data_IF_782781177234
#
_entry.id   IF_782781177234
#
_cell.length_a   1.000
_cell.length_b   1.000
_cell.length_c   1.000
_cell.angle_alpha   90.00
_cell.angle_beta   90.00
_cell.angle_gamma   90.00
#
_symmetry.space_group_name_H-M   'P 1'
#
loop_
_entity.id
_entity.type
_entity.pdbx_description
1 polymer ?
#
# COMPACT_ATOMS: atom_id res chain seq x y z
N UNK A 1 -4.75 -6.87 -17.15
CA UNK A 1 -3.22 -5.73 -16.36
C UNK A 1 -3.90 -5.16 -15.38
N UNK A 2 -2.72 -5.09 -13.89
CA UNK A 2 -3.43 -4.40 -12.72
C UNK A 2 -2.10 -3.36 -12.73
N UNK A 3 -2.58 -2.12 -12.61
CA UNK A 3 -1.58 -1.30 -12.17
C UNK A 3 -1.52 -0.74 -11.32
N UNK A 4 -0.40 -0.65 -10.31
CA UNK A 4 0.06 -0.05 -8.97
C UNK A 4 0.74 1.20 -8.94
N UNK A 5 0.22 2.08 -8.11
CA UNK A 5 0.55 3.05 -7.67
C UNK A 5 0.44 4.38 -9.20
N UNK A 6 -0.58 3.88 -10.08
CA UNK A 6 -0.38 4.75 -10.92
C UNK A 6 -1.45 4.38 -12.06
N UNK A 7 -1.89 5.51 -12.86
CA UNK A 7 -3.18 5.19 -13.89
C UNK A 7 -4.13 6.17 -13.60
N UNK A 8 -4.55 6.73 -12.84
CA UNK A 8 -5.79 7.55 -12.52
C UNK A 8 -6.19 8.44 -13.54
N UNK A 9 -4.78 9.04 -13.93
CA UNK A 9 -4.33 10.00 -15.02
C UNK A 9 -4.40 9.27 -16.85
N UNK A 10 -4.12 7.75 -16.45
CA UNK A 10 -3.99 7.64 -18.16
C UNK A 10 -4.84 7.27 -19.20
N UNK A 11 -5.30 7.97 -19.54
CA UNK A 11 -6.48 8.12 -20.24
C UNK A 11 -6.40 7.06 -21.82
N UNK A 12 -4.93 8.21 -22.30
CA UNK A 12 -5.09 7.66 -23.34
C UNK A 12 -4.30 6.21 -23.35
N UNK A 13 -3.43 5.68 -22.64
CA UNK A 13 -2.43 4.09 -21.94
C UNK A 13 -3.56 3.44 -21.92
N UNK A 14 -5.00 3.67 -21.19
CA UNK A 14 -5.71 2.46 -21.42
C UNK A 14 -6.69 2.86 -22.28
N UNK A 15 -6.93 3.13 -23.30
CA UNK A 15 -7.90 3.09 -24.78
C UNK A 15 -6.89 2.42 -25.39
N UNK A 16 -5.42 2.33 -25.54
CA UNK A 16 -4.60 1.75 -26.30
C UNK A 16 -4.83 0.24 -25.61
N UNK A 17 -5.06 -0.26 -24.39
CA UNK A 17 -5.02 -1.29 -23.67
C UNK A 17 -6.20 -1.66 -24.11
N UNK A 18 -7.52 -1.09 -24.31
CA UNK A 18 -8.63 -1.82 -24.67
C UNK A 18 -8.54 -1.80 -26.34
N UNK A 19 -7.77 -1.17 -27.05
CA UNK A 19 -8.08 -1.32 -28.20
C UNK A 19 -7.08 -2.44 -28.72
N UNK A 20 -6.64 -3.51 -27.77
CA UNK A 20 -5.64 -4.22 -28.06
C UNK A 20 -6.29 -5.78 -27.05
N UNK A 21 -7.57 -4.84 -26.47
CA UNK A 21 -8.44 -6.47 -25.90
C UNK A 21 -7.81 -6.82 -24.35
N UNK A 22 -7.39 -5.95 -23.53
CA UNK A 22 -6.66 -5.76 -22.56
C UNK A 22 -7.22 -5.12 -21.40
N UNK A 23 -7.97 -5.86 -20.76
CA UNK A 23 -8.74 -5.67 -19.27
C UNK A 23 -7.78 -4.90 -18.44
N UNK A 24 -7.87 -3.65 -18.12
CA UNK A 24 -7.24 -2.84 -17.21
C UNK A 24 -7.50 -2.74 -15.73
N UNK A 25 -7.33 -3.24 -14.41
CA UNK A 25 -7.83 -2.68 -13.65
C UNK A 25 -7.19 -2.19 -12.67
N UNK A 26 -7.09 -0.63 -12.35
CA UNK A 26 -6.08 0.79 -11.90
C UNK A 26 -6.28 0.05 -10.37
N UNK A 27 -4.86 0.63 -9.53
CA UNK A 27 -4.79 0.75 -8.22
C UNK A 27 -4.18 1.59 -8.18
N UNK A 28 -4.57 2.85 -7.75
CA UNK A 28 -3.58 3.97 -7.61
C UNK A 28 -4.43 4.76 -6.22
N UNK A 29 -3.73 6.18 -6.18
CA UNK A 29 -4.13 6.90 -4.58
C UNK A 29 -3.51 8.79 -5.11
N UNK A 30 -3.15 8.55 -6.23
CA UNK A 30 -3.35 10.24 -6.82
C UNK A 30 -4.65 10.56 -6.81
N UNK A 31 -4.77 11.66 -7.18
CA UNK A 31 -6.05 12.38 -7.42
C UNK A 31 -6.23 12.53 -8.93
N UNK A 32 -7.49 12.32 -8.99
CA UNK A 32 -8.15 11.88 -10.34
C UNK A 32 -7.81 13.43 -11.31
N UNK A 33 -8.26 13.21 -12.53
CA UNK A 33 -8.69 14.23 -13.62
C UNK A 33 -10.63 14.62 -13.28
N UNK A 34 -11.06 15.43 -14.31
CA UNK A 34 -12.11 15.72 -14.58
C UNK A 34 -12.98 14.63 -15.42
N UNK A 35 -12.23 13.82 -16.19
CA UNK A 35 -12.50 12.56 -16.71
C UNK A 35 -11.67 11.12 -16.31
N UNK A 36 -12.74 10.32 -16.12
CA UNK A 36 -11.51 9.20 -15.62
C UNK A 36 -11.00 8.11 -16.55
N UNK A 37 -10.19 7.32 -16.78
CA UNK A 37 -9.51 6.60 -17.98
C UNK A 37 -10.72 5.42 -17.75
N UNK A 38 -11.42 4.84 -19.21
CA UNK A 38 -12.20 3.71 -19.92
C UNK A 38 -11.46 2.26 -19.06
N UNK A 39 -11.17 2.29 -18.23
CA UNK A 39 -10.45 1.49 -17.26
C UNK A 39 -12.10 0.32 -16.85
N UNK A 40 -11.15 -0.94 -16.70
CA UNK A 40 -11.98 -2.36 -16.57
C UNK A 40 -12.64 -2.28 -15.02
N UNK A 41 -12.14 -1.62 -13.66
CA UNK A 41 -12.18 -1.09 -12.24
C UNK A 41 -11.20 -0.37 -12.36
N UNK A 42 -11.21 0.74 -11.72
CA UNK A 42 -10.59 1.70 -10.45
C UNK A 42 -10.92 1.61 -9.52
N UNK A 43 -9.74 1.07 -8.20
CA UNK A 43 -9.50 0.90 -7.19
C UNK A 43 -8.53 2.29 -6.89
N UNK A 44 -9.30 3.56 -6.11
CA UNK A 44 -8.79 4.43 -5.77
C UNK A 44 -9.76 5.30 -4.71
N UNK A 45 -8.57 5.30 -3.67
CA UNK A 45 -9.76 6.22 -2.63
C UNK A 45 -9.76 7.33 -2.54
N UNK A 46 -9.42 8.58 -3.74
CA UNK A 46 -9.68 10.20 -4.09
C UNK A 46 -10.64 10.21 -5.17
N UNK A 47 -11.04 8.89 -4.99
CA UNK A 47 -12.17 9.43 -6.36
C UNK A 47 -12.94 10.33 -5.90
N UNK A 48 -13.72 10.93 -6.79
CA UNK A 48 -14.73 11.62 -6.03
C UNK A 48 -15.84 11.01 -5.72
N UNK A 49 -16.17 10.13 -6.04
CA UNK A 49 -17.21 8.84 -5.96
C UNK A 49 -17.08 8.03 -4.57
N UNK A 50 -16.08 7.93 -4.26
CA UNK A 50 -15.55 7.17 -3.45
C UNK A 50 -15.59 7.12 -1.77
N UNK A 51 -16.75 6.52 -1.15
CA UNK A 51 -17.11 6.41 0.30
C UNK A 51 -16.17 5.86 1.28
N UNK A 52 -15.10 5.15 0.96
CA UNK A 52 -13.96 4.51 1.64
C UNK A 52 -13.54 5.99 2.84
N UNK A 53 -13.15 5.71 3.94
CA UNK A 53 -13.55 6.78 5.19
C UNK A 53 -11.83 7.60 5.18
N UNK A 54 -10.78 6.79 4.13
CA UNK A 54 -9.78 7.07 4.48
C UNK A 54 -9.24 7.24 2.93
N UNK A 55 -9.24 8.81 2.84
CA UNK A 55 -8.62 8.93 1.83
C UNK A 55 -7.10 9.18 1.31
N UNK A 56 -6.07 8.93 2.16
CA UNK A 56 -4.86 9.24 2.13
C UNK A 56 -4.07 8.17 2.13
N UNK A 57 -4.46 6.56 1.89
CA UNK A 57 -3.23 5.99 1.63
C UNK A 57 -2.68 5.86 0.30
N UNK A 58 -1.48 5.69 0.94
CA UNK A 58 -0.38 5.33 -0.32
C UNK A 58 -0.74 4.14 -1.03
N UNK A 59 -0.04 4.38 -2.40
CA UNK A 59 -0.30 2.95 -3.46
C UNK A 59 -0.05 1.68 -2.89
N UNK A 60 0.94 1.87 -2.10
CA UNK A 60 1.02 0.74 -1.50
C UNK A 60 0.15 0.26 -0.64
N UNK A 61 -0.54 1.15 0.14
CA UNK A 61 -1.71 0.98 0.58
C UNK A 61 -2.94 0.28 0.15
N UNK A 62 -3.24 1.39 -0.75
CA UNK A 62 -4.33 0.17 -2.07
C UNK A 62 -4.24 -0.76 -1.92
N UNK A 63 -3.18 -1.43 -2.57
CA UNK A 63 -2.77 -2.70 -2.81
C UNK A 63 -2.97 -3.67 -2.14
N UNK A 64 -2.57 -3.53 -0.76
CA UNK A 64 -2.64 -4.15 0.57
C UNK A 64 -4.34 -4.48 0.91
N UNK A 65 -4.84 -3.36 0.62
CA UNK A 65 -6.58 -3.31 0.97
C UNK A 65 -7.22 -4.47 0.05
N UNK A 66 -7.04 -4.00 -1.24
CA UNK A 66 -6.90 -4.97 -2.39
C UNK A 66 -6.91 -6.55 -2.20
N UNK A 67 -5.39 -6.43 -1.62
CA UNK A 67 -5.06 -8.08 -1.36
C UNK A 67 -5.36 -8.36 -0.11
N UNK A 68 -6.07 -7.49 0.87
CA UNK A 68 -6.70 -8.09 2.30
C UNK A 68 -8.24 -8.48 1.32
N UNK A 69 -8.68 -7.52 0.86
CA UNK A 69 -10.44 -7.75 0.46
C UNK A 69 -10.59 -9.40 -0.44
N UNK A 70 -9.51 -9.28 -1.29
CA UNK A 70 -9.46 -10.76 -2.33
C UNK A 70 -9.23 -11.84 -1.16
N UNK A 71 -8.55 -11.99 -0.18
CA UNK A 71 -8.15 -12.80 1.07
C UNK A 71 -9.55 -12.94 1.07
N UNK A 72 -10.13 -11.82 2.15
CA UNK A 72 -11.52 -12.45 2.54
C UNK A 72 -12.48 -13.10 1.36
N UNK A 73 -12.45 -12.58 0.69
CA UNK A 73 -13.34 -13.46 -0.32
C UNK A 73 -13.01 -14.28 -0.34
N UNK A 74 -11.86 -15.15 -0.46
CA UNK A 74 -11.31 -15.97 -0.87
C UNK A 74 -11.29 -17.47 0.55
N UNK A 75 -11.97 -16.47 1.54
CA UNK A 75 -11.74 -17.39 2.93
C UNK A 75 -10.46 -17.61 3.58
N UNK A 76 -9.46 -17.25 2.83
CA UNK A 76 -7.94 -17.06 3.06
C UNK A 76 -7.49 -16.74 4.45
N UNK A 77 -6.78 -17.30 5.62
CA UNK A 77 -6.37 -17.06 7.18
C UNK A 77 -5.80 -15.17 6.51
N UNK A 78 -5.95 -14.73 7.62
CA UNK A 78 -5.37 -12.89 7.69
C UNK A 78 -3.72 -13.28 7.32
N UNK A 79 -2.62 -14.14 8.09
CA UNK A 79 -1.42 -14.31 7.65
C UNK A 79 -1.10 -14.48 6.09
N UNK A 80 -2.06 -14.90 5.44
CA UNK A 80 -1.36 -14.63 3.92
C UNK A 80 -1.36 -12.87 3.27
N UNK A 81 -2.05 -12.19 3.53
CA UNK A 81 -1.63 -10.64 3.29
C UNK A 81 -0.91 -9.95 4.68
N UNK A 82 -0.90 -10.72 5.85
CA UNK A 82 -0.32 -9.41 7.25
C UNK A 82 1.59 -10.12 6.42
N UNK A 83 1.64 -11.17 6.11
CA UNK A 83 2.77 -11.22 5.07
C UNK A 83 3.29 -10.24 5.06
N UNK A 84 3.08 -9.06 4.10
CA UNK A 84 3.39 -8.27 3.44
C UNK A 84 3.56 -7.20 3.88
N UNK A 85 2.79 -6.91 5.44
CA UNK A 85 3.02 -5.63 6.10
C UNK A 85 4.25 -5.57 6.14
N UNK A 86 5.74 -5.57 6.26
CA UNK A 86 7.08 -5.18 5.88
C UNK A 86 7.21 -4.43 4.84
N UNK A 87 7.09 -4.52 3.77
CA UNK A 87 6.70 -3.98 2.41
C UNK A 87 6.29 -2.90 2.12
N UNK A 88 4.89 -3.28 2.77
CA UNK A 88 3.48 -2.16 2.72
C UNK A 88 3.92 -1.00 3.75
N UNK A 89 4.60 -1.54 4.86
CA UNK A 89 5.32 0.05 5.83
C UNK A 89 6.07 0.74 4.91
N UNK A 90 7.41 -0.17 4.50
CA UNK A 90 8.23 0.88 3.81
C UNK A 90 7.63 1.67 2.57
N UNK A 91 6.91 0.98 1.57
CA UNK A 91 6.28 1.88 0.50
C UNK A 91 5.26 3.31 1.38
N UNK A 92 4.71 3.08 2.56
CA UNK A 92 3.69 4.09 2.83
C UNK A 92 4.91 4.64 3.80
N UNK A 93 5.74 4.53 4.15
CA UNK A 93 6.69 5.50 4.93
C UNK A 93 7.25 6.42 3.38
N UNK A 94 7.81 5.94 2.57
CA UNK A 94 8.80 6.26 1.49
C UNK A 94 7.97 7.22 0.88
N UNK A 95 6.25 6.94 0.68
CA UNK A 95 5.76 7.74 -0.05
C UNK A 95 5.30 9.29 0.68
N UNK A 96 5.63 9.51 1.95
CA UNK A 96 5.86 10.30 2.41
C UNK A 96 4.22 10.82 2.99
N UNK A 97 3.18 10.11 2.78
CA UNK A 97 1.87 10.23 3.44
C UNK A 97 1.50 10.55 4.54
N UNK A 98 0.44 11.24 5.01
CA UNK A 98 0.28 11.35 6.06
C UNK A 98 0.04 10.29 7.36
N UNK A 99 0.76 9.95 7.77
CA UNK A 99 0.51 8.97 9.25
C UNK A 99 -0.32 8.97 10.19
N UNK A 100 -1.53 9.28 9.63
CA UNK A 100 -3.33 9.13 10.38
C UNK A 100 -3.56 8.06 10.25
N UNK A 101 -4.30 7.54 10.78
CA UNK A 101 -5.20 6.49 10.92
C UNK A 101 -4.67 5.25 10.23
N UNK A 102 -5.18 4.81 9.50
CA UNK A 102 -4.75 3.48 8.60
C UNK A 102 -3.00 3.42 8.53
N UNK A 103 -2.53 4.71 7.78
CA UNK A 103 -1.45 4.24 7.66
C UNK A 103 -0.45 4.30 8.46
N UNK A 104 -0.93 5.10 10.02
CA UNK A 104 -0.29 4.98 10.87
C UNK A 104 -0.03 3.89 11.66
N UNK A 105 -1.33 3.25 11.44
CA UNK A 105 -1.23 1.40 11.94
C UNK A 105 -0.23 0.76 11.29
N UNK A 106 -0.24 1.13 9.81
CA UNK A 106 0.58 0.11 8.61
C UNK A 106 1.63 0.55 9.37
N UNK A 107 2.33 1.82 9.57
CA UNK A 107 3.78 2.13 10.04
C UNK A 107 4.29 1.74 11.02
N UNK A 108 2.97 1.75 12.34
CA UNK A 108 3.92 1.44 13.80
C UNK A 108 3.69 -0.33 13.53
N UNK A 109 2.95 -0.91 13.03
CA UNK A 109 3.24 -2.66 12.99
C UNK A 109 4.09 -3.06 12.23
N UNK A 110 4.08 -2.61 10.89
CA UNK A 110 5.19 -2.58 9.95
C UNK A 110 6.13 -2.55 10.07
N UNK A 111 7.10 -1.44 11.02
CA UNK A 111 8.43 -1.22 11.43
C UNK A 111 8.53 -2.21 12.53
N UNK A 112 7.64 -2.92 13.34
CA UNK A 112 8.27 -4.26 13.74
C UNK A 112 8.07 -5.44 13.25
N UNK A 113 8.06 -5.41 12.15
CA UNK A 113 8.03 -6.28 10.69
C UNK A 113 9.45 -6.57 10.16
N UNK A 114 9.69 -4.96 9.92
CA UNK A 114 10.82 -4.78 9.07
C UNK A 114 12.42 -5.36 9.77
N UNK A 115 12.56 -5.22 10.99
CA UNK A 115 12.80 -5.53 12.19
C UNK A 115 13.43 -6.96 11.59
N UNK A 116 12.54 -7.89 11.53
CA UNK A 116 12.29 -9.46 11.19
C UNK A 116 12.36 -9.69 10.00
N UNK A 117 12.29 -8.90 8.79
CA UNK A 117 11.78 -9.08 8.05
C UNK A 117 12.48 -10.69 7.07
N UNK A 118 11.40 -11.48 6.48
CA UNK A 118 11.80 -12.85 5.61
C UNK A 118 12.47 -12.04 4.40
N UNK A 119 12.35 -10.88 3.81
CA UNK A 119 12.82 -10.62 2.30
C UNK A 119 13.94 -10.12 2.58
N UNK A 120 14.68 -10.62 1.74
CA UNK A 120 16.13 -10.86 1.47
C UNK A 120 16.79 -9.65 1.45
N UNK A 121 16.02 -9.17 0.04
CA UNK A 121 16.69 -7.54 -0.61
C UNK A 121 16.16 -6.71 0.99
N UNK A 122 15.42 -6.27 1.28
CA UNK A 122 14.91 -5.44 2.54
C UNK A 122 16.06 -5.87 3.85
N UNK A 123 16.44 -7.14 4.00
CA UNK A 123 17.24 -7.14 4.97
C UNK A 123 18.91 -7.02 4.47
N UNK A 124 19.25 -7.11 3.27
CA UNK A 124 20.73 -6.24 2.81
C UNK A 124 20.55 -4.85 2.70
N UNK A 125 19.64 -3.99 2.02
CA UNK A 125 19.51 -2.65 2.27
C UNK A 125 19.65 -2.29 3.97
N UNK A 126 19.12 -3.09 4.81
CA UNK A 126 19.34 -2.46 6.45
C UNK A 126 20.19 -2.42 6.79
N UNK A 127 21.29 -3.79 6.40
CA UNK A 127 22.67 -4.05 7.06
C UNK A 127 23.46 -3.22 6.47
N UNK A 128 23.42 -2.83 5.22
CA UNK A 128 24.04 -1.36 4.30
C UNK A 128 24.03 -0.41 5.19
N UNK A 129 23.03 0.20 5.51
CA UNK A 129 22.71 1.54 6.31
C UNK A 129 23.56 1.40 7.30
N UNK A 130 24.29 0.65 7.70
CA UNK A 130 24.89 0.53 8.97
C UNK A 130 23.98 0.94 10.25
N UNK A 131 22.59 0.69 10.47
CA UNK A 131 21.56 0.51 11.15
C UNK A 131 22.21 -1.00 11.98
N UNK A 132 22.73 -0.48 13.61
CA UNK A 132 22.23 -1.60 14.56
C UNK A 132 20.88 -1.78 15.08
N UNK A 133 20.65 -2.92 14.57
CA UNK A 133 19.52 -3.63 15.43
C UNK A 133 18.94 -3.47 16.74
N UNK A 134 20.22 -3.00 17.74
CA UNK A 134 19.92 -2.67 19.23
C UNK A 134 20.28 -1.57 19.96
N UNK A 135 19.38 -0.91 20.22
CA UNK A 135 19.24 0.05 21.26
C UNK A 135 18.14 1.34 21.79
N UNK A 136 16.93 0.65 21.48
CA UNK A 136 15.50 1.68 20.84
C UNK A 136 14.77 1.32 21.44
N UNK A 137 14.79 -0.02 22.52
CA UNK A 137 13.20 -0.03 23.10
C UNK A 137 13.20 -0.40 24.36
N UNK A 138 14.21 0.18 25.36
CA UNK A 138 14.20 -0.15 27.12
C UNK A 138 13.19 1.07 28.14
N UNK A 139 13.02 2.53 26.73
CA UNK A 139 12.69 3.46 27.34
C UNK A 139 12.03 3.99 26.99
N UNK A 140 10.72 3.86 26.10
CA UNK A 140 9.81 3.91 25.58
C UNK A 140 8.36 3.20 25.90
N UNK A 141 7.59 3.54 26.70
CA UNK A 141 6.59 2.39 27.78
C UNK A 141 6.43 2.23 28.63
N UNK A 142 6.77 2.39 29.77
CA UNK A 142 5.68 2.36 31.02
C UNK A 142 6.30 3.92 31.36
N UNK A 143 4.33 4.31 31.37
CA UNK A 143 3.30 5.28 32.10
C UNK A 143 2.29 5.73 31.55
N UNK A 144 1.06 5.00 31.84
CA UNK A 144 -0.40 5.60 32.33
C UNK A 144 -0.72 5.66 30.75
N UNK A 145 -2.76 5.02 30.63
CA UNK A 145 -3.14 4.29 31.88
C UNK A 145 -3.79 3.41 31.23
#
# INVERSE_FOLDING_TARGET
MITVDCGISGIEEIEICNSLGIDTIITDHHEQLDTLPNAYAIVNPKRRDCTYPFRELAGVGVVFKLIQALSIKLELPEKQYLKYLDIVCIGTISDIVALKNENRVIAKLGLRLVQQTKNIGLRELISSTGFKRNRCYNNFFWYST
#
